data_IF_091742174389
#
_entry.id   IF_091742174389
#
_cell.length_a   1.000
_cell.length_b   1.000
_cell.length_c   1.000
_cell.angle_alpha   90.00
_cell.angle_beta   90.00
_cell.angle_gamma   90.00
#
_symmetry.space_group_name_H-M   'P 1'
#
loop_
_entity.id
_entity.type
_entity.pdbx_description
1 polymer ?
#
# COMPACT_ATOMS: atom_id res chain seq x y z
N UNK A 1 -19.88 8.90 21.63
CA UNK A 1 -20.13 9.81 21.81
C UNK A 1 -19.63 10.94 20.43
N UNK A 2 -20.23 11.12 19.71
CA UNK A 2 -19.75 12.19 19.01
C UNK A 2 -19.67 13.55 19.62
N UNK A 3 -18.41 14.31 19.64
CA UNK A 3 -18.73 15.47 19.77
C UNK A 3 -19.02 16.64 19.13
N UNK A 4 -20.37 17.39 19.63
CA UNK A 4 -20.80 18.69 18.90
C UNK A 4 -20.16 19.35 18.20
N UNK A 5 -20.64 19.42 17.02
CA UNK A 5 -19.52 20.51 15.92
C UNK A 5 -19.28 22.06 16.49
N UNK A 6 -19.19 22.49 18.06
CA UNK A 6 -19.08 23.61 18.53
C UNK A 6 -17.53 23.17 19.11
N UNK A 7 -17.07 22.21 19.23
CA UNK A 7 -16.02 22.09 20.57
C UNK A 7 -14.91 21.52 19.60
N UNK A 8 -14.97 21.79 18.08
CA UNK A 8 -13.29 21.29 17.36
C UNK A 8 -12.52 22.07 17.40
N UNK A 9 -11.60 22.41 17.33
CA UNK A 9 -10.76 23.07 17.94
C UNK A 9 -10.44 23.99 16.49
N UNK A 10 -10.13 25.44 16.09
CA UNK A 10 -10.20 26.01 14.81
C UNK A 10 -8.89 25.55 14.06
N UNK A 11 -9.07 24.68 12.66
CA UNK A 11 -8.02 24.06 12.54
C UNK A 11 -8.25 24.81 11.03
N UNK A 12 -6.65 25.12 10.33
CA UNK A 12 -6.60 25.21 9.16
C UNK A 12 -7.42 23.98 8.04
N UNK A 13 -7.77 25.07 7.14
CA UNK A 13 -8.40 23.86 5.85
C UNK A 13 -7.65 22.32 5.41
N UNK A 14 -6.30 22.99 5.37
CA UNK A 14 -5.42 21.72 5.31
C UNK A 14 -5.21 21.01 6.28
N UNK A 15 -4.70 21.33 7.80
CA UNK A 15 -4.92 20.34 8.62
C UNK A 15 -6.07 19.50 8.62
N UNK A 16 -7.58 20.06 8.11
CA UNK A 16 -8.74 18.91 8.48
C UNK A 16 -8.70 18.21 7.17
N UNK A 17 -8.29 18.47 6.57
CA UNK A 17 -8.11 17.81 5.36
C UNK A 17 -6.98 16.54 5.68
N UNK A 18 -5.99 16.77 6.27
CA UNK A 18 -4.54 15.94 6.43
C UNK A 18 -5.31 15.12 7.88
N UNK A 19 -5.94 15.34 8.69
CA UNK A 19 -6.57 14.30 9.70
C UNK A 19 -7.43 13.16 9.14
N UNK A 20 -8.28 13.69 8.38
CA UNK A 20 -9.29 13.02 7.15
C UNK A 20 -9.04 12.03 6.56
N UNK A 21 -7.64 12.25 5.78
CA UNK A 21 -6.92 11.80 5.39
C UNK A 21 -6.08 10.31 6.01
N UNK A 22 -5.80 11.01 6.99
CA UNK A 22 -5.13 9.87 7.63
C UNK A 22 -6.19 8.74 8.39
N UNK A 23 -7.62 9.36 9.04
CA UNK A 23 -8.47 8.57 9.06
C UNK A 23 -9.06 7.19 8.14
N UNK A 24 -8.95 8.30 6.63
CA UNK A 24 -8.99 7.10 6.02
C UNK A 24 -7.97 6.23 5.19
N UNK A 25 -6.69 6.26 5.40
CA UNK A 25 -5.80 5.62 5.56
C UNK A 25 -5.79 4.24 6.71
N UNK A 26 -6.37 4.30 7.66
CA UNK A 26 -7.24 3.45 8.39
C UNK A 26 -7.92 2.44 7.58
N UNK A 27 -8.61 2.79 7.04
CA UNK A 27 -9.81 2.28 6.14
C UNK A 27 -9.35 1.31 4.92
N UNK A 28 -8.27 1.77 4.43
CA UNK A 28 -7.25 1.42 3.36
C UNK A 28 -7.00 0.03 4.27
N UNK A 29 -6.39 0.11 5.06
CA UNK A 29 -5.71 -1.06 5.73
C UNK A 29 -6.81 -2.30 6.34
N UNK A 30 -7.75 -1.87 6.61
CA UNK A 30 -9.00 -2.69 6.59
C UNK A 30 -9.61 -3.63 5.37
N UNK A 31 -9.64 -2.80 4.33
CA UNK A 31 -9.89 -2.86 2.78
C UNK A 31 -8.63 -4.35 2.46
N UNK A 32 -7.37 -3.57 2.24
CA UNK A 32 -6.18 -4.21 2.10
C UNK A 32 -6.62 -5.38 2.97
N UNK A 33 -6.65 -5.73 4.51
CA UNK A 33 -6.97 -6.86 4.84
C UNK A 33 -7.70 -7.93 4.64
N UNK A 34 -8.97 -7.27 3.45
CA UNK A 34 -10.24 -8.36 3.57
C UNK A 34 -9.63 -9.07 2.33
N UNK A 35 -8.74 -8.00 1.29
CA UNK A 35 -8.09 -8.89 -0.12
C UNK A 35 -7.60 -9.46 0.14
N UNK A 36 -6.59 -9.39 0.53
CA UNK A 36 -5.44 -10.23 1.76
C UNK A 36 -6.28 -11.65 2.24
N UNK A 37 -6.91 -11.39 2.61
CA UNK A 37 -7.71 -12.66 3.16
C UNK A 37 -8.62 -13.29 2.30
N UNK A 38 -9.00 -13.12 1.48
CA UNK A 38 -9.46 -13.65 0.20
C UNK A 38 -8.46 -14.41 -0.91
N UNK A 39 -7.16 -13.78 -1.38
CA UNK A 39 -6.22 -14.32 -1.39
C UNK A 39 -5.58 -15.51 -1.00
N UNK A 40 -4.90 -15.11 0.61
CA UNK A 40 -4.80 -16.37 1.26
C UNK A 40 -5.68 -17.25 1.49
N UNK A 41 -6.98 -17.45 1.22
CA UNK A 41 -7.90 -18.42 1.05
C UNK A 41 -7.64 -19.26 -0.11
N UNK A 42 -7.28 -18.75 -1.13
CA UNK A 42 -7.75 -19.46 -2.51
C UNK A 42 -5.60 -20.40 -2.46
N UNK A 43 -4.94 -19.47 -1.52
CA UNK A 43 -3.66 -19.59 -1.65
C UNK A 43 -3.57 -20.87 -1.10
N UNK A 44 -4.47 -21.22 0.01
CA UNK A 44 -4.26 -22.28 1.21
C UNK A 44 -4.84 -23.42 0.55
N UNK A 45 -6.30 -23.30 -0.36
CA UNK A 45 -6.92 -24.23 -0.68
C UNK A 45 -5.63 -25.08 -1.56
N UNK A 46 -5.27 -24.39 -2.64
CA UNK A 46 -4.64 -25.43 -3.68
C UNK A 46 -3.33 -25.99 -3.02
N UNK A 47 -2.82 -24.66 -2.15
CA UNK A 47 -1.48 -25.26 -1.08
C UNK A 47 -2.03 -26.75 -0.33
N UNK A 48 -2.79 -26.93 -0.14
CA UNK A 48 -3.32 -28.01 0.62
C UNK A 48 -3.47 -29.47 -0.10
N UNK A 49 -4.23 -28.70 -1.35
CA UNK A 49 -4.34 -29.46 -2.43
C UNK A 49 -3.07 -30.34 -3.22
N UNK A 50 -2.29 -29.42 -3.49
CA UNK A 50 -1.04 -29.98 -3.90
C UNK A 50 -0.14 -30.59 -2.92
N UNK A 51 0.15 -30.53 -1.63
CA UNK A 51 0.57 -31.34 -0.64
C UNK A 51 0.30 -32.34 -0.50
N UNK A 52 -1.35 -32.60 -0.28
CA UNK A 52 -1.85 -33.61 -0.56
C UNK A 52 -1.95 -35.18 -1.65
N UNK A 53 -1.69 -34.38 -3.38
CA UNK A 53 -1.53 -34.99 -4.24
C UNK A 53 0.16 -35.36 -4.19
N UNK A 54 0.91 -34.50 -3.16
CA UNK A 54 2.30 -35.08 -3.64
C UNK A 54 2.70 -36.21 -2.00
N UNK A 55 2.07 -36.53 -1.27
CA UNK A 55 1.87 -37.50 -0.43
C UNK A 55 0.96 -38.23 -0.82
N UNK A 56 0.44 -38.55 -1.46
CA UNK A 56 -0.31 -39.62 -2.52
C UNK A 56 0.13 -40.47 -2.93
N UNK A 57 0.93 -39.23 -3.49
CA UNK A 57 1.76 -40.58 -4.72
C UNK A 57 3.01 -40.77 -4.00
N UNK A 58 3.56 -40.60 -2.95
CA UNK A 58 4.62 -41.62 -2.60
C UNK A 58 6.09 -40.79 -3.48
N UNK A 59 6.48 -39.81 -3.86
CA UNK A 59 7.09 -39.34 -5.19
C UNK A 59 8.32 -40.05 -4.81
N UNK A 60 9.01 -40.08 -4.00
CA UNK A 60 10.28 -41.14 -3.58
C UNK A 60 10.40 -42.30 -4.38
N UNK A 61 9.13 -42.74 -4.49
CA UNK A 61 8.75 -44.42 -5.04
C UNK A 61 8.49 -44.07 -6.44
N UNK A 62 7.95 -43.15 -7.05
CA UNK A 62 7.98 -42.68 -8.50
C UNK A 62 8.15 -42.90 -9.42
N UNK A 63 7.94 -43.52 -10.61
CA UNK A 63 8.72 -43.94 -11.94
C UNK A 63 8.44 -42.78 -12.21
N UNK A 64 9.90 -42.25 -13.16
CA UNK A 64 10.22 -41.07 -13.91
C UNK A 64 9.07 -40.54 -14.33
N UNK A 65 8.54 -40.95 -15.53
CA UNK A 65 7.65 -40.61 -16.42
C UNK A 65 5.97 -40.79 -15.41
N UNK A 66 5.59 -41.31 -14.34
CA UNK A 66 4.70 -40.75 -13.43
C UNK A 66 4.95 -39.55 -12.53
N UNK A 67 6.11 -39.25 -12.19
CA UNK A 67 6.71 -38.11 -11.57
C UNK A 67 6.83 -36.75 -12.90
N UNK A 68 6.70 -36.88 -14.17
CA UNK A 68 6.85 -35.75 -15.01
C UNK A 68 5.76 -35.34 -15.04
N UNK A 69 4.74 -36.22 -14.99
CA UNK A 69 3.38 -36.10 -15.67
C UNK A 69 2.48 -35.31 -14.01
N UNK A 70 2.63 -35.77 -12.92
CA UNK A 70 2.53 -35.19 -11.89
C UNK A 70 2.92 -33.57 -11.78
N UNK A 71 4.20 -33.92 -11.82
CA UNK A 71 5.07 -32.52 -11.61
C UNK A 71 4.24 -31.69 -12.62
N UNK A 72 4.21 -31.74 -13.96
CA UNK A 72 3.23 -31.09 -14.94
C UNK A 72 1.98 -30.94 -14.20
N UNK A 73 1.20 -31.59 -13.91
CA UNK A 73 -0.35 -31.29 -13.52
C UNK A 73 -0.65 -29.90 -12.48
N UNK A 74 0.63 -30.63 -11.56
CA UNK A 74 0.83 -29.58 -10.55
C UNK A 74 1.42 -28.10 -11.12
N UNK A 75 1.61 -27.84 -11.77
CA UNK A 75 2.02 -26.49 -12.22
C UNK A 75 1.13 -26.05 -13.41
N UNK A 76 0.34 -26.78 -13.69
CA UNK A 76 -0.97 -26.41 -14.31
C UNK A 76 -1.87 -25.88 -13.69
N UNK A 77 -2.07 -26.55 -12.16
CA UNK A 77 -3.23 -25.99 -11.12
C UNK A 77 -2.35 -24.81 -10.49
N UNK A 78 -0.82 -24.34 -10.09
CA UNK A 78 -0.59 -23.40 -9.93
C UNK A 78 -0.96 -22.08 -10.80
N UNK A 79 -0.44 -22.57 -11.85
CA UNK A 79 -0.61 -21.21 -12.68
C UNK A 79 -2.19 -20.84 -13.30
N UNK A 80 -3.29 -21.60 -12.63
CA UNK A 80 -4.92 -21.38 -13.22
C UNK A 80 -4.40 -20.72 -11.80
N UNK A 81 -4.26 -20.89 -10.54
CA UNK A 81 -4.64 -20.13 -9.26
C UNK A 81 -4.15 -18.83 -9.55
N UNK A 82 -3.16 -18.37 -10.15
CA UNK A 82 -2.35 -16.97 -10.15
C UNK A 82 -2.84 -16.59 -11.15
N UNK A 83 -3.93 -16.92 -12.16
CA UNK A 83 -4.68 -16.55 -13.16
C UNK A 83 -5.83 -15.97 -12.51
N UNK A 84 -6.38 -17.09 -11.90
CA UNK A 84 -8.05 -16.86 -10.84
C UNK A 84 -7.25 -14.97 -10.11
N UNK A 85 -6.37 -15.35 -9.26
CA UNK A 85 -6.45 -14.23 -8.06
C UNK A 85 -5.94 -12.84 -8.72
N UNK A 86 -5.31 -13.12 -10.28
CA UNK A 86 -4.96 -12.16 -11.25
C UNK A 86 -6.59 -11.28 -11.52
N UNK A 87 -7.48 -12.00 -12.19
CA UNK A 87 -8.73 -11.70 -12.06
C UNK A 87 -9.57 -11.12 -11.46
N UNK A 88 -9.34 -11.85 -9.79
CA UNK A 88 -10.53 -11.43 -8.79
C UNK A 88 -9.48 -9.97 -8.07
N UNK A 89 -7.78 -9.79 -7.99
CA UNK A 89 -7.29 -8.72 -8.01
C UNK A 89 -7.52 -7.48 -8.39
N UNK A 90 -7.57 -7.90 -9.98
CA UNK A 90 -8.10 -6.80 -10.67
C UNK A 90 -9.16 -6.12 -10.52
N UNK A 91 -10.48 -7.00 -10.37
CA UNK A 91 -11.74 -6.35 -10.56
C UNK A 91 -12.23 -5.88 -8.99
N UNK A 92 -11.17 -6.48 -8.18
CA UNK A 92 -12.03 -5.65 -6.72
C UNK A 92 -11.38 -4.36 -6.82
N UNK A 93 -9.75 -4.57 -6.95
CA UNK A 93 -9.19 -2.79 -7.19
C UNK A 93 -9.84 -1.78 -8.22
N UNK A 94 -10.22 -2.14 -9.61
CA UNK A 94 -11.11 -1.31 -10.39
C UNK A 94 -12.54 -0.95 -9.10
N UNK A 95 -13.43 -1.57 -8.93
CA UNK A 95 -13.98 -1.18 -7.60
C UNK A 95 -14.16 -0.05 -7.06
N UNK A 96 -12.67 -0.46 -5.79
CA UNK A 96 -11.91 0.39 -4.89
C UNK A 96 -11.38 1.55 -5.37
N UNK A 97 -11.27 1.47 -7.24
CA UNK A 97 -10.60 2.89 -7.75
C UNK A 97 -11.89 4.12 -7.63
N UNK A 98 -12.91 3.39 -8.22
CA UNK A 98 -14.26 4.31 -8.15
C UNK A 98 -14.77 4.71 -6.83
N UNK A 99 -14.77 3.25 -5.88
CA UNK A 99 -15.24 4.03 -4.28
C UNK A 99 -14.25 5.28 -3.71
N UNK A 100 -13.06 5.19 -4.18
CA UNK A 100 -12.11 5.98 -3.46
C UNK A 100 -11.98 7.32 -3.94
N UNK A 101 -12.62 7.56 -5.56
CA UNK A 101 -12.83 8.65 -5.95
C UNK A 101 -13.81 10.05 -5.40
N UNK A 102 -14.90 8.96 -5.48
CA UNK A 102 -15.93 9.46 -4.91
C UNK A 102 -15.97 9.62 -3.58
N UNK A 103 -15.38 8.97 -2.68
CA UNK A 103 -15.14 9.11 -1.28
C UNK A 103 -14.02 10.27 -1.04
N UNK A 104 -13.23 10.21 -1.47
CA UNK A 104 -12.23 11.24 -2.17
C UNK A 104 -12.62 12.80 -2.53
N UNK A 105 -13.63 12.90 -3.41
CA UNK A 105 -14.57 13.68 -3.72
C UNK A 105 -15.49 14.92 -2.56
N UNK A 106 -16.24 13.55 -1.71
CA UNK A 106 -16.87 13.92 -0.52
C UNK A 106 -16.17 14.37 0.41
N UNK A 107 -14.77 13.65 0.48
CA UNK A 107 -14.00 14.42 2.08
C UNK A 107 -13.04 15.75 2.11
N UNK A 108 -12.77 15.85 0.59
CA UNK A 108 -12.33 17.07 0.41
C UNK A 108 -13.69 18.42 0.32
N UNK A 109 -14.64 17.93 -0.27
CA UNK A 109 -15.91 18.80 0.05
C UNK A 109 -16.32 18.73 1.54
N UNK A 110 -16.48 17.93 2.37
CA UNK A 110 -17.32 17.80 3.57
C UNK A 110 -15.88 18.80 4.51
N UNK A 111 -14.70 18.85 4.45
CA UNK A 111 -13.71 19.45 5.26
C UNK A 111 -13.95 21.02 4.45
N UNK A 112 -13.98 21.57 3.71
CA UNK A 112 -14.29 22.90 2.70
C UNK A 112 -15.75 23.39 3.42
N UNK A 113 -16.68 22.21 3.62
CA UNK A 113 -18.05 22.61 4.26
C UNK A 113 -19.05 23.41 2.54
N UNK A 114 -18.58 23.02 1.33
CA UNK A 114 -19.61 23.10 0.54
C UNK A 114 -18.67 22.63 -0.85
N UNK A 115 -19.70 22.58 -1.60
CA UNK A 115 -18.94 21.94 -3.29
C UNK A 115 -17.90 22.93 -3.64
N UNK A 116 -16.60 22.33 -3.76
CA UNK A 116 -15.92 23.37 -4.12
C UNK A 116 -15.13 22.90 -4.62
N UNK A 117 -14.30 21.25 -4.57
CA UNK A 117 -13.37 20.54 -5.52
C UNK A 117 -14.69 19.83 -6.47
N UNK A 118 -14.34 19.55 -7.81
CA UNK A 118 -14.59 18.86 -9.12
C UNK A 118 -14.77 17.21 -8.81
N UNK A 119 -15.81 16.69 -9.14
CA UNK A 119 -15.84 15.41 -9.39
C UNK A 119 -14.77 15.08 -10.54
N UNK A 120 -14.20 13.56 -10.15
CA UNK A 120 -13.41 13.16 -11.55
C UNK A 120 -14.67 12.25 -12.32
N UNK A 121 -14.75 12.87 -13.72
CA UNK A 121 -15.93 12.23 -14.51
C UNK A 121 -16.27 10.97 -14.71
N UNK A 122 -17.45 10.47 -14.83
CA UNK A 122 -17.41 8.84 -14.94
C UNK A 122 -16.34 8.33 -16.53
N UNK A 123 -16.26 8.98 -17.28
CA UNK A 123 -15.13 8.40 -18.67
C UNK A 123 -13.97 8.42 -18.40
N UNK A 124 -13.28 9.32 -17.24
CA UNK A 124 -11.83 9.40 -16.63
C UNK A 124 -12.16 8.25 -15.86
N UNK A 125 -12.60 7.92 -14.86
CA UNK A 125 -12.79 7.06 -13.75
C UNK A 125 -12.92 5.48 -14.66
N UNK A 126 -13.44 5.35 -16.13
CA UNK A 126 -13.59 4.07 -16.40
C UNK A 126 -12.33 3.85 -17.10
N UNK A 127 -11.74 4.86 -17.73
CA UNK A 127 -10.68 5.17 -18.55
C UNK A 127 -8.88 4.77 -17.28
N UNK A 128 -9.33 5.25 -16.46
CA UNK A 128 -8.42 4.93 -15.10
C UNK A 128 -8.76 3.26 -14.71
N UNK A 129 -9.67 2.43 -14.71
CA UNK A 129 -9.58 0.98 -14.64
C UNK A 129 -8.76 0.31 -14.78
N UNK A 130 -7.83 0.91 -15.75
CA UNK A 130 -6.92 0.14 -17.14
C UNK A 130 -5.71 0.05 -15.97
N UNK A 131 -5.28 -1.57 -15.53
CA UNK A 131 -3.56 -1.67 -15.11
C UNK A 131 -3.28 -0.83 -14.36
N UNK A 132 -2.71 -1.26 -12.99
CA UNK A 132 -2.39 -1.03 -11.59
C UNK A 132 -0.80 -1.54 -12.37
N UNK A 133 -0.72 -0.31 -12.23
CA UNK A 133 0.83 -0.54 -12.56
C UNK A 133 1.95 -0.39 -11.02
N UNK A 134 2.73 -1.35 -11.03
CA UNK A 134 3.49 -1.28 -9.36
C UNK A 134 4.88 -1.34 -9.87
N UNK A 135 5.75 -0.79 -9.52
CA UNK A 135 7.61 -0.37 -9.92
C UNK A 135 7.70 -0.65 -11.11
N UNK A 136 6.92 0.07 -12.48
CA UNK A 136 7.18 -0.14 -13.89
C UNK A 136 6.01 -1.10 -14.41
N UNK A 137 5.39 -2.05 -13.63
CA UNK A 137 5.22 -3.16 -14.00
C UNK A 137 3.66 -3.45 -14.05
N UNK A 138 2.59 -3.83 -14.61
CA UNK A 138 1.48 -4.13 -14.47
C UNK A 138 1.10 -5.42 -13.58
N UNK A 139 0.23 -5.15 -12.82
CA UNK A 139 -0.25 -6.22 -11.61
C UNK A 139 -0.19 -7.72 -11.70
N UNK A 140 -0.58 -7.85 -13.36
CA UNK A 140 -0.70 -9.08 -13.43
C UNK A 140 -0.02 -9.88 -14.22
N UNK A 141 1.37 -9.07 -14.43
CA UNK A 141 2.65 -9.49 -14.32
C UNK A 141 3.44 -10.06 -13.10
N UNK A 142 3.49 -9.14 -11.98
CA UNK A 142 3.86 -9.50 -10.98
C UNK A 142 2.88 -11.04 -10.39
N UNK A 143 1.92 -11.19 -10.68
CA UNK A 143 1.11 -12.30 -10.65
C UNK A 143 1.47 -13.83 -11.18
N UNK A 144 1.89 -13.43 -11.86
CA UNK A 144 2.60 -14.34 -13.04
C UNK A 144 4.28 -13.99 -13.24
N UNK A 145 4.97 -13.81 -12.19
CA UNK A 145 5.99 -13.84 -12.15
C UNK A 145 6.17 -14.51 -10.65
N UNK A 146 5.20 -14.42 -9.82
CA UNK A 146 4.97 -14.81 -8.67
C UNK A 146 4.75 -16.49 -8.66
N UNK A 147 3.57 -17.14 -9.56
CA UNK A 147 3.40 -17.94 -10.07
C UNK A 147 4.63 -18.91 -11.08
N UNK A 148 4.97 -18.23 -11.77
CA UNK A 148 6.26 -18.60 -12.71
C UNK A 148 7.54 -19.65 -11.46
N UNK A 149 8.01 -18.44 -10.13
CA UNK A 149 8.92 -18.43 -9.47
C UNK A 149 8.32 -19.61 -8.50
N UNK A 150 7.65 -19.98 -7.63
CA UNK A 150 7.06 -20.47 -7.03
C UNK A 150 7.13 -22.11 -7.66
N UNK A 151 6.34 -22.31 -9.38
CA UNK A 151 6.14 -23.90 -9.94
C UNK A 151 8.09 -24.18 -10.22
N UNK A 152 8.36 -22.96 -10.75
CA UNK A 152 10.07 -23.30 -10.65
C UNK A 152 10.64 -23.76 -9.67
N UNK A 153 10.26 -23.37 -8.29
CA UNK A 153 11.57 -23.35 -7.30
C UNK A 153 10.71 -24.75 -6.09
N UNK A 154 9.14 -25.03 -7.21
CA UNK A 154 8.44 -26.42 -6.39
C UNK A 154 9.07 -27.68 -7.20
N UNK A 155 9.14 -27.58 -8.41
CA UNK A 155 9.60 -28.62 -9.25
C UNK A 155 11.13 -29.00 -9.33
N UNK A 156 12.20 -27.61 -8.50
CA UNK A 156 13.81 -28.12 -8.14
C UNK A 156 13.60 -28.68 -6.48
N UNK A 157 12.87 -28.36 -5.53
CA UNK A 157 12.75 -29.04 -4.46
C UNK A 157 12.19 -30.45 -4.52
N UNK A 158 10.90 -30.53 -5.08
CA UNK A 158 11.08 -32.23 -5.52
C UNK A 158 12.01 -33.49 -6.51
N UNK A 159 12.97 -32.58 -7.38
CA UNK A 159 14.05 -33.38 -8.27
C UNK A 159 15.28 -33.43 -7.50
N UNK A 160 15.54 -32.09 -6.62
CA UNK A 160 16.64 -32.11 -5.85
C UNK A 160 16.58 -33.16 -4.74
N UNK A 161 15.30 -33.04 -3.64
CA UNK A 161 15.16 -34.34 -3.37
C UNK A 161 15.15 -35.80 -3.25
N UNK A 162 14.68 -36.03 -4.56
CA UNK A 162 14.84 -37.00 -5.22
C UNK A 162 16.19 -37.71 -5.51
N UNK A 163 17.07 -36.90 -6.35
CA UNK A 163 18.69 -37.06 -6.33
C UNK A 163 19.39 -36.89 -4.96
N UNK A 164 19.10 -36.28 -3.92
CA UNK A 164 19.12 -36.59 -2.44
C UNK A 164 19.01 -37.62 -1.29
N UNK A 165 18.08 -38.15 -2.36
CA UNK A 165 17.42 -39.53 -1.48
C UNK A 165 16.39 -39.11 -0.45
N UNK A 166 16.18 -38.04 -0.40
CA UNK A 166 14.65 -37.53 0.64
C UNK A 166 13.83 -38.65 0.29
N UNK A 167 13.18 -38.25 1.80
CA UNK A 167 11.34 -39.16 1.58
C UNK A 167 10.41 -38.27 1.27
N UNK A 168 9.03 -38.27 1.00
CA UNK A 168 8.05 -37.63 0.36
C UNK A 168 8.21 -36.79 1.50
N UNK A 169 7.84 -37.07 2.93
CA UNK A 169 7.87 -36.46 4.06
C UNK A 169 8.57 -35.27 4.22
N UNK A 170 9.65 -35.13 3.70
CA UNK A 170 11.27 -34.45 3.87
C UNK A 170 10.75 -33.43 2.64
N UNK A 171 10.34 -33.60 1.12
CA UNK A 171 10.23 -33.04 0.74
C UNK A 171 8.96 -32.00 0.53
N UNK A 172 7.84 -32.63 1.15
CA UNK A 172 6.63 -32.05 1.77
C UNK A 172 7.06 -30.64 2.47
N UNK A 173 7.78 -30.99 3.41
CA UNK A 173 8.65 -29.82 4.52
C UNK A 173 9.02 -28.66 4.05
N UNK A 174 10.05 -29.28 2.92
CA UNK A 174 10.69 -28.11 2.09
C UNK A 174 9.55 -27.72 1.00
N UNK A 175 8.67 -27.98 0.34
CA UNK A 175 7.54 -27.20 -0.15
C UNK A 175 6.88 -26.22 0.94
N UNK A 176 6.28 -26.48 1.76
CA UNK A 176 6.04 -25.96 2.94
C UNK A 176 6.21 -24.59 3.31
N UNK A 177 7.86 -24.58 3.00
CA UNK A 177 8.52 -23.25 3.56
C UNK A 177 8.53 -22.25 2.32
N UNK A 178 8.58 -23.28 0.86
CA UNK A 178 8.34 -21.77 -0.16
C UNK A 178 6.97 -21.74 -0.23
N UNK A 179 5.95 -22.10 -0.08
CA UNK A 179 4.56 -21.79 0.30
C UNK A 179 4.71 -20.58 0.99
N UNK A 180 5.23 -20.64 2.17
CA UNK A 180 5.11 -19.46 3.45
C UNK A 180 5.75 -18.08 2.89
N UNK A 181 7.28 -18.44 2.08
CA UNK A 181 7.62 -17.16 1.18
C UNK A 181 6.48 -16.64 0.34
N UNK A 182 6.03 -17.59 -0.45
CA UNK A 182 4.95 -17.19 -1.86
C UNK A 182 4.10 -16.36 -0.91
N UNK A 183 3.22 -17.16 0.05
CA UNK A 183 2.17 -16.15 0.59
C UNK A 183 2.84 -14.74 1.33
N UNK A 184 3.68 -14.28 2.07
CA UNK A 184 4.33 -13.14 2.04
C UNK A 184 4.64 -12.29 1.00
N UNK A 185 4.65 -13.04 -0.19
CA UNK A 185 4.77 -12.29 -1.31
C UNK A 185 3.62 -11.84 -1.91
N UNK A 186 2.68 -12.46 -1.94
CA UNK A 186 1.60 -12.62 -2.36
C UNK A 186 0.71 -11.02 -1.58
N UNK A 187 0.86 -11.17 -0.29
CA UNK A 187 0.60 -10.41 0.98
C UNK A 187 0.96 -9.02 0.76
N UNK A 188 2.69 -8.99 -0.05
CA UNK A 188 2.86 -7.48 0.15
C UNK A 188 2.63 -7.39 -1.08
N UNK A 189 2.38 -7.57 -2.28
CA UNK A 189 1.64 -7.33 -3.68
C UNK A 189 0.48 -6.80 -3.66
N UNK A 190 -0.45 -7.52 -2.53
CA UNK A 190 -1.95 -6.81 -2.36
C UNK A 190 -2.33 -5.72 -2.00
N UNK A 191 -1.43 -5.25 -0.82
CA UNK A 191 -0.87 -4.04 0.04
C UNK A 191 -0.41 -2.77 -0.53
N UNK A 192 0.70 -3.16 -1.55
CA UNK A 192 1.08 -2.47 -2.64
C UNK A 192 -0.08 -2.16 -3.33
N UNK A 193 -0.75 -2.93 -4.00
CA UNK A 193 -1.61 -2.40 -5.39
C UNK A 193 -2.77 -1.39 -4.44
N UNK A 194 -3.33 -2.15 -3.27
CA UNK A 194 -4.34 -1.02 -2.46
C UNK A 194 -3.77 0.47 -2.32
N UNK A 195 -2.77 0.31 -2.10
CA UNK A 195 -2.16 1.69 -2.18
C UNK A 195 -1.56 2.80 -2.94
N UNK A 196 -1.57 1.74 -4.49
CA UNK A 196 -1.40 2.27 -5.75
C UNK A 196 -2.27 3.00 -6.52
N UNK A 197 -3.61 1.77 -6.18
CA UNK A 197 -5.06 2.39 -6.31
C UNK A 197 -5.50 3.68 -5.93
N UNK A 198 -4.91 3.59 -4.76
CA UNK A 198 -5.46 4.62 -3.93
C UNK A 198 -5.13 6.24 -4.29
N UNK A 199 -3.40 6.48 -4.49
CA UNK A 199 -2.81 7.30 -4.96
C UNK A 199 -3.30 8.15 -6.50
N UNK A 200 -3.37 6.54 -7.27
CA UNK A 200 -4.04 7.26 -8.84
C UNK A 200 -6.01 7.34 -8.16
N UNK A 201 -6.43 7.35 -7.04
CA UNK A 201 -7.71 7.59 -7.30
C UNK A 201 -7.56 9.52 -6.34
N UNK A 202 -6.26 9.68 -5.71
CA UNK A 202 -6.02 11.14 -5.27
C UNK A 202 -5.73 11.76 -6.73
N UNK A 203 -4.68 11.30 -7.74
CA UNK A 203 -4.37 11.85 -8.88
C UNK A 203 -5.55 12.67 -9.58
N UNK A 204 -6.28 11.63 -9.94
CA UNK A 204 -7.59 11.95 -10.76
C UNK A 204 -8.15 12.89 -10.27
N UNK A 205 -8.58 12.71 -8.84
CA UNK A 205 -9.07 14.21 -8.16
C UNK A 205 -8.28 15.41 -8.50
N UNK A 206 -7.13 15.32 -8.11
CA UNK A 206 -5.69 16.26 -8.70
C UNK A 206 -6.15 16.77 -10.06
N UNK A 207 -6.39 16.07 -10.75
CA UNK A 207 -6.47 16.47 -12.12
C UNK A 207 -7.12 17.15 -12.70
N UNK A 208 -8.69 16.76 -12.00
CA UNK A 208 -9.50 17.86 -12.07
C UNK A 208 -10.11 19.07 -11.16
N UNK A 209 -8.49 19.78 -10.39
CA UNK A 209 -8.95 20.50 -9.63
C UNK A 209 -7.45 21.38 -9.12
N UNK A 210 -6.74 21.49 -10.77
CA UNK A 210 -5.44 22.11 -11.13
C UNK A 210 -5.38 23.65 -10.52
N UNK A 211 -6.96 24.12 -10.91
CA UNK A 211 -7.08 25.45 -10.91
C UNK A 211 -7.46 26.01 -9.24
N UNK A 212 -7.78 25.28 -8.04
CA UNK A 212 -7.36 25.64 -6.56
C UNK A 212 -6.45 25.02 -5.77
N UNK A 213 -5.26 24.39 -6.54
CA UNK A 213 -4.68 23.76 -5.97
C UNK A 213 -3.14 24.58 -5.68
N UNK A 214 -2.92 25.05 -4.73
CA UNK A 214 -1.14 25.37 -4.67
C UNK A 214 0.08 23.98 -4.89
N UNK A 215 -0.68 23.28 -4.56
CA UNK A 215 0.82 21.66 -4.41
C UNK A 215 0.26 20.13 -3.96
N UNK A 216 0.97 19.82 -3.26
CA UNK A 216 1.10 18.48 -2.86
C UNK A 216 2.18 18.11 -1.96
N UNK A 217 1.46 18.09 -0.82
CA UNK A 217 2.58 17.74 0.53
C UNK A 217 2.63 16.31 0.66
N UNK A 218 3.89 15.40 1.10
CA UNK A 218 3.87 14.50 1.46
C UNK A 218 3.44 13.97 3.01
N UNK A 219 2.62 12.97 3.41
CA UNK A 219 2.05 12.89 4.85
C UNK A 219 2.76 11.10 4.74
N UNK A 220 3.37 10.89 5.55
CA UNK A 220 3.89 9.65 6.15
C UNK A 220 3.14 8.85 7.38
N UNK A 221 3.01 7.91 7.36
CA UNK A 221 2.37 7.38 8.79
C UNK A 221 3.52 7.76 10.12
N UNK A 222 3.39 8.64 11.65
CA UNK A 222 4.07 9.11 12.33
C UNK A 222 3.77 7.57 13.08
N UNK A 223 5.19 6.53 13.06
CA UNK A 223 4.74 5.70 13.45
C UNK A 223 6.29 4.89 13.65
N UNK A 224 6.59 3.23 14.47
CA UNK A 224 7.99 3.17 14.10
C UNK A 224 8.30 2.01 12.84
N UNK A 225 7.38 1.52 12.25
CA UNK A 225 7.44 1.28 10.62
C UNK A 225 7.45 1.57 9.59
N UNK A 226 7.48 3.28 9.78
CA UNK A 226 7.55 4.47 8.15
C UNK A 226 9.20 4.05 7.78
N UNK A 227 9.03 3.69 6.82
CA UNK A 227 10.67 3.78 6.40
C UNK A 227 10.98 4.64 6.30
N UNK A 228 12.62 4.76 5.98
CA UNK A 228 13.68 6.13 6.29
C UNK A 228 13.30 7.21 4.53
N UNK A 229 12.74 6.09 3.74
CA UNK A 229 12.58 7.06 2.57
C UNK A 229 11.30 7.83 2.92
N UNK A 230 10.45 7.38 3.70
CA UNK A 230 9.34 8.34 3.74
C UNK A 230 9.41 9.54 4.91
N UNK A 231 10.14 8.81 5.80
CA UNK A 231 10.34 9.33 7.19
C UNK A 231 11.31 11.05 6.48
N UNK A 232 11.92 10.74 5.35
CA UNK A 232 13.02 12.17 4.91
C UNK A 232 11.76 12.79 4.04
N UNK A 233 10.74 12.52 3.24
CA UNK A 233 9.76 13.55 2.95
C UNK A 233 8.68 14.20 3.39
N UNK A 234 8.20 13.61 4.56
CA UNK A 234 7.61 13.83 5.99
C UNK A 234 7.00 14.80 5.65
N UNK A 235 6.06 15.54 5.60
CA UNK A 235 6.11 17.14 5.47
C UNK A 235 6.47 18.12 4.28
N UNK A 236 7.28 17.55 3.56
CA UNK A 236 7.60 18.13 2.29
C UNK A 236 6.96 18.18 1.24
N UNK A 237 7.12 19.69 0.51
CA UNK A 237 5.77 19.83 -0.31
C UNK A 237 6.03 20.45 -1.74
N UNK A 238 5.23 19.89 -2.83
CA UNK A 238 6.02 20.62 -5.02
C UNK A 238 5.13 20.92 -4.69
N UNK A 239 5.22 22.07 -6.48
CA UNK A 239 3.91 22.50 -6.79
C UNK A 239 3.40 21.70 -7.76
N UNK A 240 2.48 22.41 -8.41
CA UNK A 240 1.96 21.37 -9.57
C UNK A 240 2.40 21.44 -10.87
N UNK A 241 3.51 21.91 -10.80
CA UNK A 241 4.98 21.83 -11.80
C UNK A 241 5.49 20.39 -11.36
N UNK A 242 5.65 19.53 -9.81
CA UNK A 242 5.94 19.24 -9.24
C UNK A 242 7.81 19.79 -8.59
N UNK A 243 7.79 20.77 -8.94
CA UNK A 243 9.32 21.17 -8.31
C UNK A 243 8.79 21.08 -6.94
N UNK A 244 9.92 21.25 -6.42
CA UNK A 244 10.19 21.71 -4.35
C UNK A 244 10.35 22.76 -3.98
N UNK A 245 9.15 22.72 -3.18
CA UNK A 245 8.82 24.17 -2.59
C UNK A 245 9.90 24.33 -1.19
N UNK A 246 10.77 25.13 -1.11
CA UNK A 246 11.99 24.99 -0.02
C UNK A 246 12.64 24.03 0.32
N UNK A 247 13.05 22.45 -0.40
CA UNK A 247 13.83 21.79 -0.57
C UNK A 247 14.33 21.10 -1.82
N UNK A 248 15.33 20.07 -1.69
CA UNK A 248 16.30 19.69 -3.03
C UNK A 248 15.49 18.76 -3.35
N UNK A 249 14.48 17.74 -2.78
CA UNK A 249 14.36 16.84 -2.64
C UNK A 249 13.20 16.41 -4.02
N UNK A 250 13.34 15.48 -5.03
CA UNK A 250 12.61 15.65 -6.21
C UNK A 250 11.42 14.76 -6.19
N UNK A 251 10.53 15.31 -7.06
CA UNK A 251 8.94 14.79 -6.93
C UNK A 251 8.70 13.36 -7.19
N UNK A 252 8.19 12.65 -6.44
CA UNK A 252 8.13 11.26 -6.31
C UNK A 252 6.62 11.36 -5.87
N UNK A 253 5.46 10.20 -5.95
CA UNK A 253 4.14 9.78 -5.46
C UNK A 253 4.58 8.43 -5.26
N UNK A 254 3.98 7.96 -3.77
CA UNK A 254 3.86 6.84 -3.21
C UNK A 254 2.59 5.73 -4.10
N UNK A 255 3.10 4.60 -3.68
CA UNK A 255 4.18 3.54 -2.87
C UNK A 255 5.14 3.86 -3.42
N UNK A 256 6.27 4.17 -2.72
CA UNK A 256 8.14 4.67 -2.61
C UNK A 256 8.87 3.49 -2.62
N UNK A 257 7.97 2.40 -1.44
CA UNK A 257 8.25 0.92 -1.85
C UNK A 257 7.33 -0.06 -0.99
N UNK A 258 7.38 -1.76 -1.49
CA UNK A 258 6.38 -2.25 -1.11
C UNK A 258 6.27 -1.80 0.59
N UNK A 259 4.63 -1.87 0.31
CA UNK A 259 3.90 -1.82 1.66
C UNK A 259 4.07 -0.60 2.16
N UNK A 260 3.92 0.51 1.25
CA UNK A 260 4.11 1.58 1.76
C UNK A 260 2.54 2.70 2.22
N UNK A 261 2.78 2.87 3.07
CA UNK A 261 1.58 3.54 3.81
C UNK A 261 1.27 5.09 3.49
N UNK A 262 2.63 6.71 3.37
CA UNK A 262 2.77 7.62 2.63
C UNK A 262 1.05 7.84 2.07
N UNK A 263 0.71 9.07 1.76
CA UNK A 263 0.42 9.57 0.67
C UNK A 263 0.82 11.30 0.31
N UNK A 264 0.15 11.35 -0.87
CA UNK A 264 0.11 13.08 -1.61
C UNK A 264 -1.38 13.67 -1.05
N UNK A 265 -1.22 14.46 0.55
CA UNK A 265 -2.37 15.53 0.21
C UNK A 265 -2.46 16.36 -0.55
N UNK A 266 -3.66 16.94 -1.51
CA UNK A 266 -3.56 17.99 -1.69
C UNK A 266 -3.84 19.15 -1.48
N UNK A 267 -3.30 20.11 -1.12
CA UNK A 267 -3.12 21.45 -0.70
C UNK A 267 -3.92 22.66 -1.53
N UNK A 268 -4.70 23.41 -0.51
CA UNK A 268 -5.42 24.40 -1.72
C UNK A 268 -4.59 25.47 -1.36
N UNK A 269 -5.05 26.10 -2.39
CA UNK A 269 -4.09 27.86 -2.48
C UNK A 269 -5.42 28.41 -1.01
N UNK A 270 -4.40 29.39 -0.66
CA UNK A 270 -5.12 30.37 0.38
C UNK A 270 -6.52 31.16 -0.27
N UNK A 271 -7.55 31.72 0.70
CA UNK A 271 -8.49 32.07 0.39
C UNK A 271 -8.20 33.28 0.04
N UNK A 272 -7.39 34.12 -0.23
CA UNK A 272 -6.94 35.18 -0.72
C UNK A 272 -6.37 35.16 -1.97
N UNK A 273 -5.61 33.93 -2.64
CA UNK A 273 -5.35 33.48 -3.66
C UNK A 273 -6.41 33.34 -4.52
N UNK A 274 -7.45 32.78 -4.02
CA UNK A 274 -8.75 32.16 -4.69
C UNK A 274 -9.64 33.23 -4.86
N UNK A 275 -9.31 34.58 -4.54
CA UNK A 275 -9.92 36.44 -4.50
C UNK A 275 -11.13 35.99 -3.45
N UNK A 276 -10.97 34.79 -2.66
CA UNK A 276 -12.28 34.67 -1.49
C UNK A 276 -11.99 35.04 0.07
N UNK A 277 -12.76 36.34 -0.20
CA UNK A 277 -12.38 37.25 1.48
C UNK A 277 -13.26 36.20 2.78
N UNK A 278 -12.26 35.31 3.07
CA UNK A 278 -12.26 34.92 4.04
C UNK A 278 -10.98 35.11 4.52
N UNK A 279 -11.30 34.83 6.76
CA UNK A 279 -9.90 34.54 7.13
C UNK A 279 -9.18 33.29 7.46
N UNK A 280 -7.90 33.22 7.08
CA UNK A 280 -6.97 31.73 7.14
C UNK A 280 -7.22 30.94 8.40
N UNK A 281 -7.41 30.17 8.96
CA UNK A 281 -7.81 29.90 9.78
C UNK A 281 -5.89 29.36 10.28
N UNK A 282 -5.53 29.29 11.39
CA UNK A 282 -4.00 28.32 11.98
C UNK A 282 -3.83 27.34 11.50
N UNK A 283 -3.02 26.90 11.77
CA UNK A 283 -2.54 24.99 11.48
C UNK A 283 -2.88 24.98 13.29
N UNK A 284 -3.03 23.07 13.22
CA UNK A 284 -3.55 22.46 14.13
C UNK A 284 -2.51 21.32 13.94
N UNK A 285 -3.19 20.46 14.25
CA UNK A 285 -3.03 18.85 14.64
C UNK A 285 -2.81 17.53 13.50
N UNK A 286 -2.17 16.59 13.61
CA UNK A 286 -2.40 15.76 12.89
C UNK A 286 -2.22 14.50 13.68
N UNK A 287 -2.32 13.15 13.03
CA UNK A 287 -2.85 12.05 13.87
C UNK A 287 -1.03 11.96 14.20
N UNK A 288 -0.68 11.04 15.40
CA UNK A 288 0.19 10.06 15.30
C UNK A 288 0.06 8.94 15.94
N UNK A 289 1.28 8.19 16.18
CA UNK A 289 1.05 6.59 17.16
C UNK A 289 0.49 6.84 18.25
N UNK A 290 0.93 7.35 19.22
CA UNK A 290 0.82 8.17 20.56
C UNK A 290 -0.66 8.95 21.04
N UNK A 291 -0.85 9.93 20.31
CA UNK A 291 -1.85 10.82 19.99
C UNK A 291 -1.54 12.10 19.08
N UNK A 292 -2.11 13.05 18.47
CA UNK A 292 -2.11 14.09 17.98
C UNK A 292 -1.38 14.94 18.22
N UNK A 293 -0.39 15.19 17.06
CA UNK A 293 0.67 16.45 17.00
C UNK A 293 -0.07 17.53 16.64
N UNK A 294 1.44 18.56 16.25
CA UNK A 294 1.14 19.19 15.24
C UNK A 294 1.28 19.32 14.20
N UNK A 295 0.32 20.11 13.20
CA UNK A 295 0.34 19.60 11.84
C UNK A 295 1.67 19.94 11.17
N UNK A 296 2.55 21.14 12.04
CA UNK A 296 3.78 21.29 11.49
C UNK A 296 4.86 20.30 11.25
N UNK A 297 4.67 19.57 12.77
CA UNK A 297 5.19 18.63 13.00
C UNK A 297 6.01 17.46 11.76
N UNK A 298 7.35 17.60 11.34
CA UNK A 298 7.62 16.42 10.89
C UNK A 298 7.72 14.84 11.42
N UNK A 299 8.19 14.09 10.62
CA UNK A 299 8.63 12.63 11.13
C UNK A 299 10.03 13.19 11.76
N UNK A 300 10.96 13.85 11.71
CA UNK A 300 11.70 14.13 12.30
C UNK A 300 11.68 14.81 13.81
N UNK A 301 10.49 15.66 13.60
CA UNK A 301 10.66 16.30 15.05
C UNK A 301 9.48 15.74 16.05
N UNK A 302 8.52 14.54 15.11
CA UNK A 302 7.80 14.34 16.02
C UNK A 302 8.74 13.11 16.56
N UNK A 303 10.06 12.83 16.40
CA UNK A 303 10.87 11.64 16.65
C UNK A 303 11.53 12.40 17.89
N UNK A 304 12.63 13.50 17.65
CA UNK A 304 12.92 14.16 18.32
C UNK A 304 12.14 14.70 20.07
N UNK A 305 10.41 14.56 19.82
CA UNK A 305 9.93 14.18 20.68
C UNK A 305 9.78 13.08 21.90
N UNK A 306 9.81 12.26 21.13
CA UNK A 306 10.53 11.06 22.04
C UNK A 306 11.71 10.28 22.88
N UNK A 307 10.96 9.64 24.01
CA UNK A 307 12.21 9.22 24.66
C UNK A 307 13.35 8.91 23.61
N UNK A 308 14.62 8.48 24.41
CA UNK A 308 15.52 8.13 24.05
C UNK A 308 15.03 6.06 23.96
N UNK A 309 14.28 5.93 24.57
CA UNK A 309 14.17 4.25 25.09
C UNK A 309 13.05 4.27 23.22
N UNK A 310 11.97 5.27 23.32
CA UNK A 310 11.35 5.16 22.11
C UNK A 310 11.69 5.07 20.60
N UNK A 311 13.23 6.22 20.81
CA UNK A 311 13.82 6.61 19.24
C UNK A 311 14.54 5.10 18.92
N UNK A 312 15.05 4.86 20.34
CA UNK A 312 15.62 2.66 20.05
C UNK A 312 14.89 2.16 19.58
N UNK A 313 14.06 2.21 19.84
CA UNK A 313 12.13 0.99 19.56
C UNK A 313 12.16 1.53 18.05
N UNK A 314 12.29 2.58 17.25
CA UNK A 314 11.88 3.37 15.94
C UNK A 314 12.97 2.83 15.31
N UNK A 315 14.45 3.06 15.46
CA UNK A 315 15.56 3.22 14.85
C UNK A 315 16.74 2.02 14.57
N UNK A 316 16.21 1.12 15.81
CA UNK A 316 17.34 0.46 16.83
C UNK A 316 18.21 1.19 17.06
N UNK A 317 18.36 0.85 18.65
CA UNK A 317 19.82 1.09 19.30
C UNK A 317 20.60 1.68 18.37
N UNK A 318 21.55 1.39 17.68
CA UNK A 318 22.57 1.75 16.77
C UNK A 318 22.57 3.07 16.07
N UNK A 319 21.55 3.07 15.44
CA UNK A 319 20.99 4.13 14.37
C UNK A 319 20.64 5.71 15.82
N UNK A 320 20.07 5.27 16.56
CA UNK A 320 19.26 5.93 17.25
C UNK A 320 20.55 7.39 18.02
N UNK A 321 21.30 6.18 18.42
CA UNK A 321 22.71 6.66 19.21
C UNK A 321 23.89 7.66 18.06
N UNK A 322 23.74 7.12 17.03
CA UNK A 322 24.34 7.59 15.54
C UNK A 322 23.35 9.47 15.58
N UNK A 323 22.34 8.88 15.03
CA UNK A 323 20.99 10.14 14.91
C UNK A 323 21.37 10.85 16.05
N UNK A 324 21.20 10.98 17.52
CA UNK A 324 21.12 11.68 19.00
C UNK A 324 22.86 12.40 18.56
N UNK A 325 23.75 12.08 17.75
CA UNK A 325 25.05 12.71 18.02
C UNK A 325 24.96 13.32 16.73
N UNK A 326 24.14 13.78 15.78
CA UNK A 326 24.16 14.67 14.65
C UNK A 326 24.22 13.97 13.26
#
# INVERSE_FOLDING_TARGET
MALSSQDKPKQSLNSRIAYALTDRKILHFRYDAHLRQQVMKQLSKTQRELLNRLAAAGVDALPKKQLDTLLKELKQEVAKVYQEMTAYTQDELSGFFTAETQHLHQLYNDEVGFDFFNQVPEYKQKANKTATIIAGSPLEDWWAKQGNDFAFKFEGIIRQGLLDGQQTSQMITDVKHLMNTSRRHAETLVITAVAKVADKAHQALRDENLDILAGEKHLSTLDTRTSTVCQLRDGLMWDLDKKPIDHDVPYQRPPLHPRCRSILQLVTKSWKELGIDAEEMPSSTRASQDSPVSEQINYENWLKSKSPEQQDQVLGKGKADLWRRG
#
